data_IF_880404610555
#
_entry.id   IF_880404610555
#
_cell.length_a   1.000
_cell.length_b   1.000
_cell.length_c   1.000
_cell.angle_alpha   90.00
_cell.angle_beta   90.00
_cell.angle_gamma   90.00
#
_symmetry.space_group_name_H-M   'P 1'
#
loop_
_entity.id
_entity.type
_entity.pdbx_description
1 polymer ?
#
# COMPACT_ATOMS: atom_id res chain seq x y z
N UNK A 1 11.15 -22.29 5.30
CA UNK A 1 10.69 -21.23 5.33
C UNK A 1 9.42 -21.12 4.69
N UNK A 2 7.73 -20.45 5.57
CA UNK A 2 6.60 -20.47 4.87
C UNK A 2 6.94 -19.02 3.88
N UNK A 3 6.57 -19.16 3.15
CA UNK A 3 6.57 -17.71 1.78
C UNK A 3 5.31 -17.75 1.60
N UNK A 4 4.49 -16.72 2.30
CA UNK A 4 3.28 -16.27 2.31
C UNK A 4 3.64 -14.99 1.19
N UNK A 5 2.53 -14.57 1.11
CA UNK A 5 2.49 -12.89 0.99
C UNK A 5 2.97 -11.79 1.71
N UNK A 6 4.41 -11.31 1.41
CA UNK A 6 5.02 -9.88 2.17
C UNK A 6 4.05 -9.03 2.51
N UNK A 7 4.24 -8.83 4.05
CA UNK A 7 3.33 -7.95 4.35
C UNK A 7 4.19 -6.91 3.42
N UNK A 8 4.17 -5.33 3.48
CA UNK A 8 4.83 -4.11 3.13
C UNK A 8 4.79 -3.50 4.35
N UNK A 9 6.67 -2.97 4.70
CA UNK A 9 6.95 -2.07 5.50
C UNK A 9 5.88 -1.38 6.16
N UNK A 10 5.35 -0.82 5.25
CA UNK A 10 4.12 0.39 5.46
C UNK A 10 3.24 -0.26 5.80
N UNK A 11 2.25 -1.38 5.87
CA UNK A 11 1.53 -2.14 6.48
C UNK A 11 1.85 -2.65 7.86
N UNK A 12 3.18 -2.67 8.39
CA UNK A 12 3.80 -3.07 9.58
C UNK A 12 3.83 -1.86 10.31
N UNK A 13 3.99 -0.64 9.87
CA UNK A 13 4.35 0.69 10.43
C UNK A 13 2.81 1.26 11.13
N UNK A 14 1.79 1.07 10.10
CA UNK A 14 0.44 1.32 10.16
C UNK A 14 -0.12 0.97 11.26
N UNK A 15 0.05 -0.51 11.32
CA UNK A 15 -0.94 -1.03 12.78
C UNK A 15 0.14 -1.33 13.69
N UNK A 16 1.26 -1.65 13.44
CA UNK A 16 2.40 -2.91 14.05
C UNK A 16 1.70 -4.46 14.73
N UNK A 17 1.05 -4.67 13.34
CA UNK A 17 0.66 -5.75 13.14
C UNK A 17 0.25 -6.21 11.42
N UNK A 18 -0.03 -7.51 10.91
CA UNK A 18 -0.01 -7.55 9.55
C UNK A 18 -1.69 -7.52 9.59
N UNK A 19 -2.32 -7.01 8.23
CA UNK A 19 -3.19 -7.01 7.74
C UNK A 19 -3.55 -7.98 6.80
N UNK A 20 -4.79 -8.70 6.67
CA UNK A 20 -5.32 -9.65 6.12
C UNK A 20 -4.55 -9.24 4.15
N UNK A 21 -3.98 -10.11 3.77
CA UNK A 21 -3.61 -10.07 2.40
C UNK A 21 -4.27 -10.45 1.07
N UNK A 22 -4.84 -10.05 -0.34
CA UNK A 22 -5.45 -10.99 -0.85
C UNK A 22 -4.46 -12.05 -1.89
N UNK A 23 -5.39 -13.09 -2.06
CA UNK A 23 -4.30 -14.36 -2.21
C UNK A 23 -3.40 -14.07 -3.32
N UNK A 24 -3.83 -13.12 -4.43
CA UNK A 24 -3.36 -12.94 -5.59
C UNK A 24 -1.85 -11.67 -4.97
N UNK A 25 -2.09 -11.24 -3.65
CA UNK A 25 -0.70 -10.44 -3.47
C UNK A 25 -0.87 -8.89 -3.37
N UNK A 26 -2.12 -8.90 -4.15
CA UNK A 26 -2.26 -7.14 -4.81
C UNK A 26 -2.72 -6.33 -3.53
N UNK A 27 -3.11 -6.61 -2.49
CA UNK A 27 -3.90 -5.90 -1.94
C UNK A 27 -4.25 -6.19 -0.41
N UNK A 28 -4.17 -5.65 0.30
CA UNK A 28 -4.23 -5.74 2.06
C UNK A 28 -5.33 -4.92 2.26
N UNK A 29 -6.51 -5.42 3.79
CA UNK A 29 -7.39 -5.11 3.81
C UNK A 29 -7.45 -4.48 5.29
N UNK A 30 -7.90 -2.83 5.27
CA UNK A 30 -8.07 -2.32 6.44
C UNK A 30 -8.70 -1.61 6.28
N UNK A 31 -10.25 -2.01 7.51
CA UNK A 31 -11.38 -1.13 7.72
C UNK A 31 -11.70 -1.46 6.45
N UNK A 32 -12.39 -2.53 6.20
CA UNK A 32 -13.34 -3.05 5.08
C UNK A 32 -12.72 -2.71 3.64
N UNK A 33 -11.52 -2.11 3.76
CA UNK A 33 -11.04 -1.11 2.37
C UNK A 33 -9.93 -1.64 1.75
N UNK A 34 -9.64 -2.11 0.62
CA UNK A 34 -8.79 -2.37 0.17
C UNK A 34 -7.83 -1.59 -0.51
N UNK A 35 -6.58 -2.19 -0.01
CA UNK A 35 -5.34 -0.60 -0.41
C UNK A 35 -4.09 -1.86 -1.01
N UNK A 36 -3.75 -0.89 -2.32
CA UNK A 36 -2.67 -1.78 -3.37
C UNK A 36 -1.16 -2.05 -2.18
N UNK A 37 -0.73 -3.10 -2.45
CA UNK A 37 0.62 -3.70 -2.16
C UNK A 37 1.58 -2.86 -2.72
N UNK A 38 3.04 -3.05 -1.73
CA UNK A 38 4.38 -2.59 -2.41
C UNK A 38 4.22 -3.78 -4.04
N UNK A 39 4.86 -3.37 -4.85
CA UNK A 39 5.50 -4.34 -6.33
C UNK A 39 6.42 -5.14 -5.62
N UNK A 40 6.10 -6.62 -5.84
CA UNK A 40 6.51 -7.15 -5.11
C UNK A 40 8.49 -7.41 -6.27
N UNK A 41 8.50 -7.05 -7.24
CA UNK A 41 9.33 -7.14 -8.21
C UNK A 41 10.51 -6.13 -8.25
N UNK A 42 10.22 -5.28 -7.57
CA UNK A 42 10.91 -3.84 -6.86
C UNK A 42 12.50 -5.07 -6.59
N UNK A 43 13.48 -4.20 -6.91
CA UNK A 43 14.78 -4.24 -6.38
C UNK A 43 14.96 -3.96 -5.21
N UNK A 44 15.32 -5.16 -4.07
CA UNK A 44 15.12 -4.65 -2.77
C UNK A 44 15.76 -3.44 -2.11
N UNK A 45 17.06 -2.73 -2.82
CA UNK A 45 17.99 -1.56 -2.52
C UNK A 45 16.99 -0.79 -3.32
N UNK A 46 15.94 -0.73 -4.10
CA UNK A 46 15.22 0.58 -4.42
C UNK A 46 14.21 0.77 -3.95
N UNK A 47 13.43 -0.84 -3.62
CA UNK A 47 12.29 -0.78 -2.63
C UNK A 47 12.82 -0.12 -0.82
N UNK A 48 14.05 -0.20 -0.21
CA UNK A 48 14.34 0.51 0.83
C UNK A 48 14.24 2.25 0.61
N UNK A 49 14.95 2.07 -0.96
CA UNK A 49 15.31 4.15 -0.84
C UNK A 49 13.99 4.38 -0.59
N UNK A 50 12.77 4.01 -1.46
CA UNK A 50 11.49 4.59 -1.55
C UNK A 50 10.73 4.37 -0.04
N UNK A 51 10.92 3.63 0.24
CA UNK A 51 10.26 3.66 1.59
C UNK A 51 11.00 4.57 2.84
N UNK A 52 12.31 4.74 2.58
CA UNK A 52 13.03 5.76 3.53
C UNK A 52 12.63 6.88 2.92
N UNK A 53 12.22 7.57 1.36
CA UNK A 53 11.38 8.87 1.42
C UNK A 53 9.99 8.86 1.57
N UNK A 54 9.43 7.85 1.47
CA UNK A 54 8.28 7.78 2.13
C UNK A 54 8.06 8.41 3.86
N UNK A 55 9.14 7.81 4.64
CA UNK A 55 8.80 8.02 5.68
C UNK A 55 8.84 9.64 5.91
N UNK A 56 10.26 9.87 5.24
CA UNK A 56 11.00 11.42 5.32
C UNK A 56 9.50 12.16 4.90
N UNK A 57 9.04 11.97 3.84
CA UNK A 57 8.16 12.76 3.38
C UNK A 57 6.75 12.93 4.66
N UNK A 58 6.05 11.80 4.98
CA UNK A 58 5.35 11.56 6.13
C UNK A 58 5.54 13.00 6.94
N UNK A 59 7.25 12.28 7.58
CA UNK A 59 7.47 13.40 8.73
C UNK A 59 7.34 15.33 8.47
N UNK A 60 7.59 15.22 7.15
CA UNK A 60 7.31 16.96 6.44
C UNK A 60 6.09 16.84 6.39
N UNK A 61 5.15 16.12 6.45
CA UNK A 61 3.33 15.91 6.08
C UNK A 61 3.71 16.81 7.83
N UNK A 62 3.95 16.07 8.51
CA UNK A 62 3.52 16.63 10.06
C UNK A 62 4.31 17.57 10.90
N UNK A 63 5.58 18.23 10.15
CA UNK A 63 5.91 19.31 10.56
C UNK A 63 5.64 20.16 9.68
N UNK A 64 5.29 20.88 8.70
CA UNK A 64 4.93 21.38 7.71
C UNK A 64 4.10 22.71 8.34
N UNK A 65 4.80 23.66 7.79
CA UNK A 65 4.45 25.13 8.79
C UNK A 65 3.35 26.44 8.02
N UNK A 66 3.93 25.59 6.82
CA UNK A 66 2.96 26.41 5.61
C UNK A 66 2.17 25.57 4.67
N UNK A 67 1.35 25.79 3.52
CA UNK A 67 0.31 25.73 2.90
C UNK A 67 0.99 24.62 1.73
N UNK A 68 2.28 25.83 1.51
CA UNK A 68 3.18 25.64 0.71
C UNK A 68 4.00 24.37 0.75
N UNK A 69 4.61 24.26 2.14
CA UNK A 69 5.13 22.88 2.68
C UNK A 69 4.20 21.64 2.46
N UNK A 70 3.01 21.76 3.03
CA UNK A 70 2.10 21.32 3.18
C UNK A 70 2.32 20.50 1.92
N UNK A 71 1.81 21.36 1.15
CA UNK A 71 1.73 20.57 -0.82
C UNK A 71 3.00 20.10 -1.05
N UNK A 72 4.04 20.62 -0.92
CA UNK A 72 5.37 19.83 -1.44
C UNK A 72 5.64 18.68 -0.63
N UNK A 73 5.37 18.72 0.91
CA UNK A 73 5.32 17.60 1.59
C UNK A 73 4.24 16.03 1.03
N UNK A 74 2.98 16.70 0.80
CA UNK A 74 2.20 15.73 0.03
C UNK A 74 2.72 14.78 -1.53
N UNK A 75 3.00 15.90 -2.14
CA UNK A 75 3.83 15.85 -3.59
C UNK A 75 4.81 14.75 -3.38
N UNK A 76 5.90 14.64 -2.30
CA UNK A 76 6.88 13.97 -2.25
C UNK A 76 6.30 12.59 -1.25
N UNK A 77 5.15 12.44 -0.86
CA UNK A 77 4.52 11.14 -0.30
C UNK A 77 4.19 10.35 -1.59
N UNK A 78 3.20 11.03 -2.65
CA UNK A 78 2.90 10.58 -3.51
C UNK A 78 3.85 9.98 -4.41
N UNK A 79 4.92 10.90 -4.83
CA UNK A 79 5.97 10.23 -5.37
C UNK A 79 6.46 8.76 -5.21
N UNK A 80 6.83 9.05 -3.59
CA UNK A 80 6.93 7.45 -3.10
C UNK A 80 6.38 6.69 -3.50
N UNK A 81 5.04 6.60 -3.33
CA UNK A 81 3.97 5.19 -2.97
C UNK A 81 3.96 5.39 -4.63
N UNK A 82 4.23 6.05 -5.57
CA UNK A 82 3.79 6.12 -7.12
C UNK A 82 5.24 4.85 -7.52
N UNK A 83 6.55 5.25 -6.98
CA UNK A 83 7.62 4.49 -7.50
C UNK A 83 7.49 2.93 -6.31
N UNK A 84 6.88 3.07 -5.22
CA UNK A 84 6.35 1.70 -4.69
C UNK A 84 5.38 0.86 -5.41
N UNK A 85 4.88 1.59 -6.39
CA UNK A 85 3.75 1.08 -6.92
C UNK A 85 2.16 0.70 -6.28
N UNK A 86 2.12 1.67 -4.83
CA UNK A 86 1.09 1.61 -4.41
C UNK A 86 0.26 2.64 -4.57
N UNK A 87 0.45 3.31 -6.02
CA UNK A 87 -0.41 4.59 -6.37
C UNK A 87 0.17 4.42 -7.79
N UNK A 88 -0.98 5.20 -8.29
CA UNK A 88 -0.64 5.88 -9.90
C UNK A 88 -0.77 4.09 -11.00
N UNK A 89 -0.31 4.10 -12.19
CA UNK A 89 -0.11 2.82 -12.64
C UNK A 89 -0.27 1.28 -11.75
N UNK A 90 -0.90 0.47 -11.99
CA UNK A 90 -0.71 -0.58 -11.78
C UNK A 90 0.59 -1.32 -11.95
N UNK A 91 0.99 -2.43 -11.43
CA UNK A 91 2.41 -2.90 -11.21
C UNK A 91 2.39 -4.04 -12.25
N UNK A 92 0.90 -4.90 -12.28
CA UNK A 92 0.73 -6.40 -12.57
C UNK A 92 -0.11 -5.53 -14.13
N UNK A 93 0.12 -6.87 -14.75
CA UNK A 93 -0.29 -7.23 -16.40
C UNK A 93 -0.77 -7.65 -17.37
N UNK A 94 -1.77 -8.05 -16.06
CA UNK A 94 -2.75 -9.12 -17.34
C UNK A 94 -4.17 -8.46 -17.20
N UNK A 95 -4.35 -7.40 -16.66
CA UNK A 95 -5.19 -6.34 -17.44
C UNK A 95 -6.25 -6.39 -15.97
N UNK A 96 -6.05 -6.91 -15.25
CA UNK A 96 -6.65 -6.54 -13.80
C UNK A 96 -6.94 -5.22 -13.01
N UNK A 97 -8.34 -4.51 -13.16
CA UNK A 97 -8.45 -3.61 -13.18
C UNK A 97 -8.06 -3.19 -11.64
N UNK A 98 -7.77 -2.03 -11.15
CA UNK A 98 -7.55 -1.29 -10.17
C UNK A 98 -8.74 -1.20 -9.09
N UNK A 99 -8.74 -1.64 -7.63
CA UNK A 99 -9.85 -1.51 -6.70
C UNK A 99 -9.11 -1.06 -5.84
N UNK A 100 -8.49 -0.26 -6.04
CA UNK A 100 -7.45 0.34 -4.43
C UNK A 100 -8.83 0.88 -3.87
N UNK A 101 -8.61 1.54 -2.62
CA UNK A 101 -9.67 2.16 -1.86
C UNK A 101 -11.08 1.36 -2.11
N UNK A 102 -11.49 0.52 -3.32
CA UNK A 102 -12.90 -0.29 -2.47
C UNK A 102 -13.65 -0.93 -1.56
N UNK A 103 -14.60 -0.95 -1.47
CA UNK A 103 -14.92 -1.93 -0.60
C UNK A 103 -15.09 -3.72 -1.26
N UNK A 104 -14.08 -4.67 -0.59
CA UNK A 104 -13.98 -5.59 -1.31
C UNK A 104 -14.99 -5.99 -1.83
N UNK A 105 -16.27 -6.20 -1.46
CA UNK A 105 -17.57 -6.66 -1.59
C UNK A 105 -18.71 -6.44 -2.72
N UNK A 106 -17.69 -5.10 -3.24
CA UNK A 106 -18.21 -4.96 -5.03
C UNK A 106 -16.78 -5.09 -5.76
N UNK A 107 -15.58 -6.47 -5.56
CA UNK A 107 -14.52 -6.33 -6.27
C UNK A 107 -14.96 -8.20 -6.31
N UNK A 108 -13.79 -8.34 -7.25
CA UNK A 108 -13.70 -10.11 -7.65
C UNK A 108 -13.22 -10.70 -6.01
N UNK A 109 -12.47 -9.82 -5.09
CA UNK A 109 -12.25 -10.32 -4.03
C UNK A 109 -13.36 -10.54 -3.19
N UNK A 110 -14.85 -10.11 -3.25
CA UNK A 110 -15.78 -10.44 -2.31
C UNK A 110 -15.84 -11.93 -1.37
N UNK A 111 -15.35 -12.78 -2.47
CA UNK A 111 -15.73 -14.12 -1.49
C UNK A 111 -14.77 -14.50 -0.55
N UNK A 112 -13.54 -14.35 -1.08
CA UNK A 112 -12.34 -14.42 0.12
C UNK A 112 -12.63 -12.99 1.59
N UNK A 113 -12.92 -12.17 0.72
CA UNK A 113 -13.58 -10.92 2.46
C UNK A 113 -14.01 -11.41 3.55
N UNK A 114 -15.77 -12.40 2.22
CA UNK A 114 -16.61 -13.44 3.15
C UNK A 114 -15.89 -14.06 4.17
N UNK A 115 -14.85 -15.03 3.88
CA UNK A 115 -14.63 -16.03 4.18
C UNK A 115 -13.06 -15.50 5.33
N UNK A 116 -12.91 -14.74 5.42
CA UNK A 116 -12.65 -14.27 6.57
C UNK A 116 -12.91 -14.02 8.15
N UNK A 117 -12.22 -14.47 8.88
CA UNK A 117 -12.83 -14.81 10.43
C UNK A 117 -13.41 -13.35 11.21
N UNK A 118 -14.22 -13.50 11.96
CA UNK A 118 -15.02 -11.87 12.82
C UNK A 118 -13.75 -11.86 13.22
N UNK A 119 -13.24 -10.33 13.80
CA UNK A 119 -12.45 -9.71 14.24
C UNK A 119 -13.24 -9.46 15.88
#
# INVERSE_FOLDING_TARGET
ARVGPRHTFLQLLMAGKAYPVTPDGRYFLVKDRLWRCTNPTLPEAERTTQVKRLMQARSLVKTAKSDEELREARAQVQAAKVALGERGPVWWDDGAPDVNRHHPKNTPYADWWRSLPSA
#
